data_IF_809405716976
#
_entry.id   IF_809405716976
#
_cell.length_a   1.000
_cell.length_b   1.000
_cell.length_c   1.000
_cell.angle_alpha   90.00
_cell.angle_beta   90.00
_cell.angle_gamma   90.00
#
_symmetry.space_group_name_H-M   'P 1'
#
loop_
_entity.id
_entity.type
_entity.pdbx_description
1 polymer ?
#
# COMPACT_ATOMS: atom_id res chain seq x y z
N UNK A 1 -15.26 -1.41 -5.62
CA UNK A 1 -15.55 -1.86 -4.73
C UNK A 1 -15.23 -0.67 -2.94
N UNK A 2 -13.90 -1.83 -2.94
CA UNK A 2 -13.36 -1.30 -1.51
C UNK A 2 -13.14 -0.04 -1.32
N UNK A 3 -11.80 0.68 -2.14
CA UNK A 3 -11.22 1.97 -2.61
C UNK A 3 -13.29 3.08 -2.88
N UNK A 4 -13.41 2.63 -3.56
CA UNK A 4 -15.12 3.23 -3.88
C UNK A 4 -15.82 3.35 -2.62
N UNK A 5 -16.03 3.08 -1.77
CA UNK A 5 -16.62 2.65 -0.42
C UNK A 5 -16.08 3.94 0.39
N UNK A 6 -14.42 4.02 0.05
CA UNK A 6 -13.77 4.84 1.35
C UNK A 6 -13.35 4.46 2.23
N UNK A 7 -13.37 2.97 2.20
CA UNK A 7 -12.93 1.41 3.40
C UNK A 7 -11.62 1.65 3.42
N UNK A 8 -10.50 1.43 4.40
CA UNK A 8 -9.45 2.06 4.41
C UNK A 8 -8.93 -0.31 4.50
N UNK A 9 -8.27 -0.90 3.47
CA UNK A 9 -8.15 -2.38 3.62
C UNK A 9 -6.42 -2.55 3.42
N UNK A 10 -6.28 -3.55 4.62
CA UNK A 10 -5.06 -4.04 4.62
C UNK A 10 -5.01 -5.43 4.82
N UNK A 11 -3.79 -5.80 3.60
CA UNK A 11 -3.42 -6.88 3.17
C UNK A 11 -2.48 -7.54 3.02
N UNK A 12 -2.09 -8.79 3.35
CA UNK A 12 -0.45 -9.07 3.50
C UNK A 12 -0.46 -10.01 2.43
N UNK A 13 0.66 -10.37 1.80
CA UNK A 13 1.03 -10.84 0.47
C UNK A 13 2.80 -11.30 1.02
N UNK A 14 3.04 -12.49 -0.10
CA UNK A 14 4.49 -12.59 -0.39
C UNK A 14 4.50 -12.19 -1.77
N UNK A 15 3.47 -11.90 -2.32
CA UNK A 15 3.57 -11.66 -4.12
C UNK A 15 3.45 -9.79 -4.18
N UNK A 16 4.34 -9.84 -4.60
CA UNK A 16 5.04 -7.94 -5.28
C UNK A 16 3.64 -7.14 -6.31
N UNK A 17 3.87 -8.43 -7.52
CA UNK A 17 2.60 -7.95 -8.15
C UNK A 17 1.49 -7.82 -7.42
N UNK A 18 0.60 -8.19 -6.58
CA UNK A 18 -0.07 -7.82 -5.40
C UNK A 18 -0.10 -7.15 -4.79
N UNK A 19 1.27 -6.93 -4.16
CA UNK A 19 1.33 -5.68 -3.70
C UNK A 19 1.42 -4.19 -4.01
N UNK A 20 1.92 -4.15 -5.11
CA UNK A 20 2.28 -3.27 -6.25
C UNK A 20 0.69 -2.54 -6.69
N UNK A 21 -0.17 -3.37 -6.69
CA UNK A 21 -1.93 -2.64 -6.38
C UNK A 21 -2.35 -1.75 -5.48
N UNK A 22 -1.03 -1.76 -3.99
CA UNK A 22 -2.11 -1.19 -3.40
C UNK A 22 -1.50 0.62 -3.33
N UNK A 23 -2.43 1.52 -2.46
CA UNK A 23 -1.84 3.09 -2.21
C UNK A 23 -0.73 3.15 -1.54
N UNK A 24 -0.20 1.98 -0.76
CA UNK A 24 0.72 2.42 0.21
C UNK A 24 1.25 0.93 0.97
N UNK A 25 2.79 0.35 0.63
CA UNK A 25 3.35 -0.95 0.69
C UNK A 25 4.31 -0.85 1.75
N UNK A 26 4.32 -1.46 2.85
CA UNK A 26 5.08 -2.04 3.97
C UNK A 26 5.59 -3.40 3.71
N UNK A 27 7.46 -3.44 3.69
CA UNK A 27 7.91 -4.16 3.95
C UNK A 27 8.23 -5.11 5.09
N UNK A 28 8.28 -5.66 5.40
CA UNK A 28 8.85 -6.34 6.71
C UNK A 28 9.73 -7.53 6.58
N UNK A 29 10.81 -7.49 7.87
CA UNK A 29 11.41 -8.54 7.71
C UNK A 29 11.93 -8.91 9.32
N UNK A 30 11.93 -10.06 9.63
CA UNK A 30 12.32 -10.25 11.28
C UNK A 30 11.52 -9.49 12.08
N UNK A 31 10.76 -9.00 11.63
CA UNK A 31 9.67 -8.05 12.59
C UNK A 31 9.85 -6.56 12.62
N UNK A 32 11.07 -6.40 11.75
CA UNK A 32 11.35 -5.07 11.30
C UNK A 32 10.61 -4.63 10.18
N UNK A 33 10.86 -3.23 10.44
CA UNK A 33 10.07 -2.36 9.00
C UNK A 33 11.20 -2.21 8.06
N UNK A 34 11.69 -2.55 6.71
CA UNK A 34 12.78 -2.47 6.13
C UNK A 34 12.48 -1.40 4.87
N UNK A 35 11.42 -1.75 4.31
CA UNK A 35 10.94 -0.60 3.43
C UNK A 35 9.56 0.64 3.40
N UNK A 36 9.31 1.19 3.48
CA UNK A 36 7.61 1.61 3.17
C UNK A 36 7.90 2.54 2.11
N UNK A 37 6.45 2.67 1.25
CA UNK A 37 5.98 2.82 -0.33
C UNK A 37 5.15 3.71 -0.64
N UNK A 38 4.98 4.77 -0.60
CA UNK A 38 3.64 5.56 -0.81
C UNK A 38 3.50 5.76 -2.10
N UNK A 39 2.35 5.39 -2.55
CA UNK A 39 2.12 5.58 -4.50
C UNK A 39 0.50 6.34 -4.41
N UNK A 40 -0.13 6.37 -3.28
CA UNK A 40 -1.26 7.24 -3.84
C UNK A 40 -1.21 8.75 -3.22
N UNK A 41 -0.47 9.70 -3.17
CA UNK A 41 -0.49 11.39 -3.33
C UNK A 41 -0.80 11.65 -5.03
N UNK A 42 -2.23 12.18 -4.63
CA UNK A 42 -2.90 12.89 -5.48
C UNK A 42 -2.09 14.28 -5.27
N UNK A 43 -1.23 14.50 -6.70
CA UNK A 43 -0.70 15.47 -6.41
C UNK A 43 -1.87 16.72 -6.97
N UNK A 44 -1.89 17.12 -6.06
CA UNK A 44 -3.02 18.40 -6.32
C UNK A 44 -1.88 19.83 -7.11
N UNK A 45 -1.95 19.60 -8.04
CA UNK A 45 -1.27 21.43 -8.40
C UNK A 45 -2.78 22.12 -8.75
N UNK A 46 -2.55 23.47 -7.39
CA UNK A 46 -3.85 24.12 -8.02
C UNK A 46 -3.02 25.43 -8.40
#
# INVERSE_FOLDING_TARGET
>A
MVKEKGQTLVMVTHDMEVANYADRIIQMVDGEIICEEIRGGEVVNG
#
